data_IF_439202443363
#
_entry.id   IF_439202443363
#
_cell.length_a   1.000
_cell.length_b   1.000
_cell.length_c   1.000
_cell.angle_alpha   90.00
_cell.angle_beta   90.00
_cell.angle_gamma   90.00
#
_symmetry.space_group_name_H-M   'P 1'
#
loop_
_entity.id
_entity.type
_entity.pdbx_description
1 polymer ?
#
# COMPACT_ATOMS: atom_id res chain seq x y z
N UNK A 1 14.61 8.93 -7.46
CA UNK A 1 16.17 8.09 -6.48
C UNK A 1 16.81 10.41 -5.88
N UNK A 2 16.95 10.13 -4.71
CA UNK A 2 17.66 10.99 -4.18
C UNK A 2 19.35 10.61 -2.89
N UNK A 3 19.89 11.02 -3.55
CA UNK A 3 21.16 10.90 -2.40
C UNK A 3 21.02 11.25 -1.81
N UNK A 4 21.52 10.76 -0.05
CA UNK A 4 21.72 11.35 0.93
C UNK A 4 22.56 12.12 1.19
N UNK A 5 23.76 12.68 0.57
CA UNK A 5 24.49 13.69 0.82
C UNK A 5 23.99 14.99 0.17
N UNK A 6 23.09 14.81 -0.51
CA UNK A 6 22.08 16.14 -1.30
C UNK A 6 21.10 16.50 -0.27
N UNK A 7 20.91 15.66 1.06
CA UNK A 7 19.82 16.10 1.87
C UNK A 7 19.83 17.27 2.33
N UNK A 8 19.20 17.53 3.02
CA UNK A 8 18.84 18.58 4.29
C UNK A 8 19.63 17.95 5.65
N UNK A 9 20.24 18.17 5.70
CA UNK A 9 21.25 17.51 7.49
C UNK A 9 20.84 18.60 8.32
N UNK A 10 20.59 17.43 10.06
CA UNK A 10 20.30 18.64 10.70
C UNK A 10 20.91 17.82 12.21
N UNK A 11 21.42 18.97 13.21
CA UNK A 11 22.34 17.97 14.04
C UNK A 11 23.06 17.60 13.94
N UNK A 12 23.75 16.47 14.54
CA UNK A 12 24.89 15.57 13.95
C UNK A 12 24.98 14.84 12.89
N UNK A 13 24.38 15.26 12.17
CA UNK A 13 24.19 14.20 10.90
C UNK A 13 24.85 14.90 9.67
N UNK A 14 25.99 14.54 9.20
CA UNK A 14 26.96 14.71 8.12
C UNK A 14 27.02 14.22 6.87
N UNK A 15 27.68 14.65 6.10
CA UNK A 15 28.56 13.63 5.06
C UNK A 15 29.53 13.13 5.44
N UNK A 16 29.90 12.14 4.58
CA UNK A 16 31.18 11.08 4.51
C UNK A 16 31.73 10.40 3.81
N UNK A 17 32.23 10.14 3.60
CA UNK A 17 33.18 9.42 2.10
C UNK A 17 34.29 8.23 2.69
N UNK A 18 34.10 8.43 3.97
CA UNK A 18 35.72 7.08 4.97
C UNK A 18 35.01 5.56 4.49
N UNK A 19 34.06 5.17 4.00
CA UNK A 19 33.41 3.89 3.65
C UNK A 19 33.48 3.54 2.21
N UNK A 20 33.26 2.61 1.44
CA UNK A 20 33.18 1.84 0.45
C UNK A 20 31.78 1.61 0.00
N UNK A 21 31.48 1.93 -1.62
CA UNK A 21 30.15 0.83 -2.24
C UNK A 21 28.88 1.62 -2.06
N UNK A 22 29.17 3.10 -1.49
CA UNK A 22 28.01 4.00 -1.65
C UNK A 22 27.77 3.90 -3.36
N UNK A 23 26.31 4.92 -3.34
CA UNK A 23 26.37 5.74 -4.49
C UNK A 23 26.71 7.09 -4.20
N UNK A 24 26.56 7.82 -5.23
CA UNK A 24 26.68 9.24 -5.42
C UNK A 24 28.19 9.42 -5.22
N UNK A 25 28.43 10.79 -4.74
CA UNK A 25 29.49 11.28 -4.10
C UNK A 25 30.11 10.95 -2.44
N UNK A 26 28.84 10.22 -1.89
CA UNK A 26 29.35 10.41 -0.50
C UNK A 26 28.18 9.42 0.05
N UNK A 27 27.82 9.20 1.71
CA UNK A 27 27.06 8.60 1.98
C UNK A 27 26.62 10.26 3.64
N UNK A 28 25.50 9.81 4.03
CA UNK A 28 25.33 10.90 5.44
C UNK A 28 25.87 9.62 6.61
N UNK A 29 26.35 10.25 7.72
CA UNK A 29 26.66 9.75 9.01
C UNK A 29 26.31 10.41 10.33
N UNK A 30 27.16 10.35 10.93
CA UNK A 30 26.26 10.78 12.55
C UNK A 30 25.00 10.64 12.95
N UNK A 31 24.49 9.65 12.48
CA UNK A 31 22.96 10.22 13.62
C UNK A 31 23.13 9.47 14.79
N UNK A 32 24.11 10.08 15.38
CA UNK A 32 24.29 9.53 17.02
C UNK A 32 23.61 10.66 18.27
N UNK A 33 22.79 10.97 17.80
CA UNK A 33 22.02 12.00 19.01
C UNK A 33 20.90 12.48 18.61
N UNK A 34 19.95 12.57 19.53
CA UNK A 34 18.89 13.34 19.65
C UNK A 34 19.02 14.98 18.77
N UNK A 35 18.39 15.01 17.65
CA UNK A 35 18.17 15.77 16.93
C UNK A 35 19.08 16.04 15.32
N UNK A 36 19.25 14.82 15.57
CA UNK A 36 19.89 14.07 13.80
C UNK A 36 19.18 13.80 13.04
N UNK A 37 19.35 14.44 11.88
CA UNK A 37 18.22 13.96 10.69
C UNK A 37 18.53 14.28 9.32
N UNK A 38 18.05 13.52 8.53
CA UNK A 38 18.61 13.18 6.99
C UNK A 38 17.06 13.71 6.59
N UNK A 39 17.04 14.91 5.90
CA UNK A 39 15.50 15.12 4.95
C UNK A 39 15.36 15.09 3.58
N UNK A 40 15.21 14.28 2.62
CA UNK A 40 14.92 13.73 1.43
C UNK A 40 14.13 15.13 0.57
N UNK A 41 14.23 15.43 -0.72
CA UNK A 41 13.10 15.78 -1.14
C UNK A 41 12.83 15.37 -2.18
N UNK A 42 11.67 14.95 -2.41
CA UNK A 42 11.00 13.45 -3.37
C UNK A 42 10.10 14.24 -3.97
N UNK A 43 9.81 14.42 -5.35
CA UNK A 43 8.85 14.77 -6.37
C UNK A 43 8.20 13.87 -6.60
N UNK A 44 6.99 13.64 -6.90
CA UNK A 44 6.05 12.64 -7.41
C UNK A 44 4.66 13.10 -8.09
N UNK A 45 4.64 12.81 -9.18
CA UNK A 45 3.65 13.30 -10.14
C UNK A 45 2.15 13.29 -9.86
N UNK A 46 1.71 12.42 -8.59
CA UNK A 46 -0.16 11.98 -8.20
C UNK A 46 0.27 11.60 -7.32
N UNK A 47 -1.03 11.90 -6.41
CA UNK A 47 -0.98 11.45 -5.10
C UNK A 47 -1.37 10.00 -4.68
N UNK A 48 -0.53 9.22 -3.93
CA UNK A 48 -0.97 8.06 -4.00
C UNK A 48 0.07 7.08 -3.36
N UNK A 49 0.18 6.18 -3.11
CA UNK A 49 1.36 4.79 -2.97
C UNK A 49 2.68 4.57 -3.69
N UNK A 50 3.94 4.57 -2.84
CA UNK A 50 4.80 4.64 -3.35
C UNK A 50 5.89 3.45 -2.60
N UNK A 51 6.60 2.74 -2.87
CA UNK A 51 7.20 2.01 -2.42
C UNK A 51 8.74 3.03 -2.17
N UNK A 52 8.72 3.23 -0.90
CA UNK A 52 10.57 3.90 -0.99
C UNK A 52 11.29 3.05 -0.34
N UNK A 53 12.79 2.86 -0.90
CA UNK A 53 13.65 2.08 -0.99
C UNK A 53 14.71 2.93 0.34
N UNK A 54 15.17 2.25 1.03
CA UNK A 54 16.18 3.17 2.00
C UNK A 54 17.66 2.57 1.44
N UNK A 55 18.69 3.15 1.08
CA UNK A 55 19.82 2.53 1.36
C UNK A 55 20.43 2.71 2.36
N UNK A 56 21.03 1.57 3.21
CA UNK A 56 21.82 2.03 4.60
C UNK A 56 23.03 1.47 4.89
N UNK A 57 23.90 1.44 5.83
CA UNK A 57 24.70 0.87 6.49
C UNK A 57 24.33 0.55 8.07
N UNK A 58 24.38 -0.54 8.54
CA UNK A 58 24.70 -0.69 10.07
C UNK A 58 25.67 -1.54 10.45
N UNK A 59 26.82 -0.71 10.47
CA UNK A 59 27.84 -1.87 11.31
C UNK A 59 28.01 -1.92 12.56
N UNK A 60 27.33 -1.67 13.23
CA UNK A 60 26.53 -1.86 14.39
C UNK A 60 27.26 -3.17 15.17
N UNK A 61 27.38 -3.63 16.08
CA UNK A 61 26.67 -5.26 16.83
C UNK A 61 25.43 -5.40 16.82
N UNK A 62 24.44 -3.84 16.89
CA UNK A 62 22.99 -4.48 17.13
C UNK A 62 21.81 -3.81 16.09
N UNK A 63 21.04 -4.18 15.93
CA UNK A 63 19.42 -3.23 15.32
C UNK A 63 19.51 -1.86 15.96
N UNK A 64 19.44 -0.82 15.32
CA UNK A 64 19.49 0.17 15.47
C UNK A 64 18.33 0.95 14.78
N UNK A 65 17.53 2.13 15.24
CA UNK A 65 16.20 2.53 14.97
C UNK A 65 16.40 4.13 14.99
N UNK A 66 15.81 4.68 13.69
CA UNK A 66 14.70 5.81 13.45
C UNK A 66 14.12 6.30 13.33
N UNK A 67 13.23 7.53 13.40
CA UNK A 67 11.55 7.70 12.93
C UNK A 67 11.41 8.07 11.72
N UNK A 68 10.51 7.51 10.57
CA UNK A 68 10.31 7.94 9.39
C UNK A 68 9.16 9.06 9.69
N UNK A 69 9.45 10.10 9.08
CA UNK A 69 8.24 11.43 8.56
C UNK A 69 7.98 11.73 6.94
N UNK A 70 7.13 12.16 7.10
CA UNK A 70 6.73 12.29 5.79
C UNK A 70 6.00 13.38 5.53
N UNK A 71 6.41 14.73 5.31
CA UNK A 71 6.13 16.04 5.16
C UNK A 71 5.40 16.46 6.69
N UNK A 72 6.92 16.19 8.14
CA UNK A 72 6.26 16.44 8.86
C UNK A 72 5.06 15.29 9.80
N UNK A 73 4.97 14.93 9.40
CA UNK A 73 4.25 13.64 9.78
C UNK A 73 4.90 12.34 10.42
N UNK A 74 4.80 12.28 11.40
CA UNK A 74 5.23 11.06 12.12
C UNK A 74 4.75 9.38 11.34
N UNK A 75 5.15 8.83 10.63
CA UNK A 75 4.91 7.64 9.95
C UNK A 75 4.96 6.37 10.94
N UNK A 76 6.55 6.12 11.17
CA UNK A 76 6.75 4.52 11.89
C UNK A 76 7.94 4.81 12.35
N UNK A 77 8.65 4.17 13.57
CA UNK A 77 9.73 3.93 13.48
C UNK A 77 10.48 2.51 12.83
N UNK A 78 11.27 2.93 12.11
CA UNK A 78 12.06 2.21 11.43
C UNK A 78 13.34 1.21 11.99
N UNK A 79 13.36 0.11 12.22
CA UNK A 79 14.52 -0.96 12.41
C UNK A 79 15.49 -1.20 11.35
N UNK A 80 16.93 -0.96 11.72
CA UNK A 80 17.98 -0.80 10.58
C UNK A 80 18.58 -2.02 11.07
N UNK A 81 18.52 -3.71 10.85
CA UNK A 81 19.34 -4.19 10.77
C UNK A 81 21.13 -4.54 10.93
N UNK A 82 21.24 -4.73 12.01
CA UNK A 82 22.89 -5.14 11.91
C UNK A 82 23.68 -6.21 10.87
N UNK A 83 24.62 -5.36 10.33
CA UNK A 83 25.31 -6.66 9.31
C UNK A 83 26.85 -7.08 9.74
N UNK A 84 26.77 -6.98 11.43
CA UNK A 84 27.77 -7.67 11.65
C UNK A 84 29.74 -7.28 11.69
N UNK A 85 29.03 -5.76 12.15
CA UNK A 85 30.27 -4.75 12.65
C UNK A 85 31.38 -4.36 11.11
N UNK A 86 30.62 -4.80 9.90
CA UNK A 86 31.48 -4.44 8.53
C UNK A 86 29.98 -2.92 7.91
N UNK A 87 30.93 -1.47 7.92
CA UNK A 87 30.17 -0.59 7.46
C UNK A 87 30.43 -0.45 5.97
N UNK A 88 31.30 -1.64 5.30
CA UNK A 88 31.24 -1.40 3.84
C UNK A 88 30.12 -2.31 2.97
N UNK A 89 29.39 -2.57 3.39
CA UNK A 89 27.95 -3.28 3.50
C UNK A 89 27.06 -2.60 3.44
N UNK A 90 25.93 -2.31 2.18
CA UNK A 90 24.72 -1.40 1.79
C UNK A 90 23.79 -2.44 2.05
N UNK A 91 22.18 -2.02 2.85
CA UNK A 91 21.30 -2.44 3.00
C UNK A 91 20.16 -1.73 1.90
N UNK A 92 19.12 -2.86 1.44
CA UNK A 92 18.10 -1.86 1.49
C UNK A 92 16.82 -2.36 2.16
N UNK A 93 15.83 -1.67 2.38
CA UNK A 93 15.26 -1.59 3.55
C UNK A 93 13.29 -0.40 2.67
N UNK A 94 12.64 -1.44 2.36
CA UNK A 94 11.12 -1.08 1.72
C UNK A 94 10.07 -0.49 2.50
N UNK A 95 9.94 0.31 2.46
CA UNK A 95 8.61 1.14 3.10
C UNK A 95 7.63 1.29 2.00
N UNK A 96 6.33 1.04 2.45
CA UNK A 96 4.99 1.86 1.73
C UNK A 96 4.37 3.45 2.12
N UNK A 97 5.20 4.53 1.47
CA UNK A 97 4.43 6.04 1.75
C UNK A 97 3.41 6.46 0.71
N UNK A 98 2.44 7.23 2.08
CA UNK A 98 1.33 8.17 1.10
C UNK A 98 2.09 9.30 1.10
N UNK A 99 2.05 9.86 -0.46
CA UNK A 99 2.78 10.82 -0.47
C UNK A 99 1.91 11.87 -1.42
N UNK A 100 2.02 13.10 -1.35
CA UNK A 100 1.37 13.99 -2.25
C UNK A 100 1.69 13.93 -3.32
N UNK A 101 0.32 14.34 -4.35
CA UNK A 101 1.55 15.32 -5.68
C UNK A 101 2.16 16.22 -5.78
N UNK A 102 3.55 16.23 -6.44
CA UNK A 102 4.39 17.73 -6.40
C UNK A 102 5.28 16.84 -5.17
N UNK A 103 5.94 17.70 -4.81
CA UNK A 103 6.83 17.94 -3.74
C UNK A 103 6.63 17.46 -2.10
N UNK A 104 7.13 16.18 -1.78
CA UNK A 104 7.40 15.88 -0.67
C UNK A 104 8.87 15.89 0.22
N UNK A 105 8.80 15.63 1.56
CA UNK A 105 9.60 15.55 2.38
C UNK A 105 9.53 13.98 3.51
N UNK A 106 10.47 13.65 2.65
CA UNK A 106 10.81 11.88 3.47
C UNK A 106 12.21 12.36 4.39
N UNK A 107 12.10 12.48 5.65
CA UNK A 107 12.70 12.44 6.80
C UNK A 107 13.05 11.42 7.84
N UNK A 108 14.33 10.78 8.19
CA UNK A 108 15.06 10.15 8.83
C UNK A 108 15.19 10.78 9.93
N UNK A 109 14.83 11.18 11.23
CA UNK A 109 15.23 11.24 12.49
C UNK A 109 15.62 10.64 13.54
N UNK A 110 16.55 11.21 14.68
CA UNK A 110 17.14 10.43 15.67
C UNK A 110 16.61 11.34 16.99
N UNK A 111 14.90 10.76 17.31
CA UNK A 111 14.52 11.17 18.33
C UNK A 111 14.75 10.67 19.50
N UNK A 112 14.64 10.91 20.83
CA UNK A 112 14.65 11.06 22.30
C UNK A 112 14.70 9.30 22.47
N UNK A 113 13.55 8.70 21.41
CA UNK A 113 13.54 7.17 22.29
C UNK A 113 14.33 6.23 21.06
N UNK A 114 15.05 6.41 20.42
CA UNK A 114 15.70 6.19 19.32
C UNK A 114 17.34 5.25 19.49
N UNK A 115 17.89 4.92 18.78
CA UNK A 115 19.18 4.43 18.99
C UNK A 115 19.74 4.59 18.34
N UNK A 116 20.07 5.26 17.05
CA UNK A 116 20.55 6.28 15.97
C UNK A 116 21.58 5.37 15.19
N UNK A 117 22.79 6.13 15.12
CA UNK A 117 24.13 5.40 14.54
C UNK A 117 24.00 4.27 13.08
N UNK A 118 23.27 5.22 12.26
CA UNK A 118 22.72 4.12 11.08
C UNK A 118 23.75 5.28 10.00
N UNK A 119 24.29 4.64 9.08
CA UNK A 119 24.60 5.03 7.43
C UNK A 119 23.51 5.68 6.53
N UNK A 120 23.57 6.55 5.70
CA UNK A 120 21.86 6.51 5.14
C UNK A 120 23.02 7.14 3.24
N UNK A 121 22.51 6.11 2.65
CA UNK A 121 23.08 6.37 1.24
C UNK A 121 22.13 6.91 0.23
N UNK A 122 21.14 6.58 0.28
CA UNK A 122 20.03 7.25 -0.76
C UNK A 122 18.72 6.44 -0.27
N UNK A 123 17.75 7.43 -0.62
CA UNK A 123 16.20 6.77 -0.61
C UNK A 123 15.67 6.71 -2.26
N UNK A 124 15.48 5.61 -2.84
CA UNK A 124 14.49 6.00 -4.16
C UNK A 124 13.12 5.48 -3.60
N UNK A 125 12.13 5.67 -4.76
CA UNK A 125 10.52 6.49 -4.33
C UNK A 125 10.55 5.76 -6.29
N UNK A 126 9.16 4.73 -5.96
CA UNK A 126 8.62 4.00 -7.26
C UNK A 126 7.12 3.68 -6.97
N UNK A 127 6.20 4.24 -7.92
CA UNK A 127 5.19 3.89 -7.65
C UNK A 127 4.65 2.74 -7.37
N UNK A 128 3.73 2.37 -5.85
CA UNK A 128 3.76 0.88 -6.10
C UNK A 128 2.23 0.85 -6.40
N UNK A 129 2.17 0.05 -7.68
CA UNK A 129 0.94 -0.11 -8.23
C UNK A 129 0.14 -0.95 -7.03
N UNK A 130 -1.16 -0.64 -6.61
CA UNK A 130 -2.08 -0.61 -6.00
C UNK A 130 -2.55 -2.78 -6.09
N UNK A 131 -2.80 -3.33 -5.46
CA UNK A 131 -2.97 -4.67 -5.58
C UNK A 131 -3.64 -4.98 -6.65
N UNK A 132 -3.12 -5.67 -7.81
CA UNK A 132 -3.77 -6.01 -8.88
C UNK A 132 -4.86 -6.95 -8.70
N UNK A 133 -6.14 -6.61 -8.39
CA UNK A 133 -7.47 -7.51 -7.90
C UNK A 133 -7.27 -8.44 -9.66
N UNK A 134 -6.39 -10.09 -9.32
CA UNK A 134 -6.56 -10.39 -10.25
C UNK A 134 -7.49 -11.50 -10.40
N UNK A 135 -8.37 -11.28 -9.39
CA UNK A 135 -9.77 -11.89 -9.53
C UNK A 135 -10.96 -10.69 -9.68
N UNK A 136 -12.36 -11.11 -10.49
CA UNK A 136 -13.44 -10.55 -10.02
C UNK A 136 -13.91 -10.09 -8.75
N UNK A 137 -13.33 -9.03 -8.18
CA UNK A 137 -14.43 -8.45 -7.09
C UNK A 137 -15.58 -9.23 -6.47
N UNK A 138 -16.28 -9.31 -7.63
CA UNK A 138 -17.54 -9.88 -7.34
C UNK A 138 -17.84 -10.98 -8.19
N UNK A 139 -18.15 -12.50 -7.06
CA UNK A 139 -17.71 -13.66 -7.30
C UNK A 139 -19.04 -14.01 -8.42
N UNK A 140 -19.32 -14.70 -9.16
CA UNK A 140 -20.40 -14.44 -10.48
C UNK A 140 -21.11 -13.45 -10.31
N UNK A 141 -20.72 -12.40 -10.89
CA UNK A 141 -21.40 -10.91 -10.99
C UNK A 141 -22.14 -11.10 -12.55
N UNK A 142 -22.11 -12.04 -13.19
CA UNK A 142 -22.88 -12.18 -14.28
C UNK A 142 -23.58 -13.77 -14.32
N UNK A 143 -24.14 -14.14 -13.11
CA UNK A 143 -24.44 -15.19 -13.13
C UNK A 143 -24.48 -16.65 -14.21
N UNK A 144 -23.35 -16.43 -14.82
CA UNK A 144 -23.29 -17.33 -15.86
C UNK A 144 -22.73 -18.93 -15.73
N UNK A 145 -22.53 -18.34 -14.31
CA UNK A 145 -22.21 -20.42 -13.53
C UNK A 145 -23.56 -20.72 -12.66
N UNK A 146 -24.86 -20.25 -13.12
CA UNK A 146 -25.72 -20.56 -11.97
C UNK A 146 -26.68 -21.30 -13.03
N UNK A 147 -27.56 -22.21 -12.47
CA UNK A 147 -28.79 -22.89 -13.53
C UNK A 147 -30.08 -22.74 -12.97
N UNK A 148 -30.17 -21.93 -11.61
CA UNK A 148 -31.91 -21.67 -11.13
C UNK A 148 -31.43 -21.04 -9.92
N UNK A 149 -29.99 -20.68 -9.22
CA UNK A 149 -30.51 -19.88 -8.26
C UNK A 149 -28.74 -19.77 -8.17
N UNK A 150 -28.21 -18.33 -7.31
CA UNK A 150 -26.79 -18.11 -7.32
C UNK A 150 -26.23 -18.80 -6.11
N UNK A 151 -24.79 -19.68 -6.21
CA UNK A 151 -24.38 -19.95 -4.82
C UNK A 151 -23.52 -19.21 -4.57
N UNK A 152 -22.80 -18.17 -5.52
CA UNK A 152 -22.13 -16.71 -4.82
C UNK A 152 -22.94 -15.58 -4.05
N UNK A 153 -24.04 -15.74 -4.30
CA UNK A 153 -25.28 -14.57 -3.73
C UNK A 153 -25.90 -14.77 -2.48
N UNK A 154 -25.98 -14.52 -1.45
CA UNK A 154 -26.94 -14.45 -0.40
C UNK A 154 -28.43 -13.51 -0.72
N UNK A 155 -29.33 -14.17 -0.53
CA UNK A 155 -30.59 -14.41 -0.85
C UNK A 155 -31.04 -13.31 0.92
N UNK A 156 -31.77 -11.73 0.64
CA UNK A 156 -32.32 -11.42 1.88
C UNK A 156 -33.67 -11.11 1.46
N UNK A 157 -34.63 -11.42 2.58
CA UNK A 157 -36.41 -11.04 2.24
C UNK A 157 -36.77 -10.83 4.31
N UNK A 158 -37.50 -9.61 4.07
CA UNK A 158 -38.14 -9.83 5.71
C UNK A 158 -38.78 -10.88 5.86
N UNK A 159 -39.08 -11.79 6.84
CA UNK A 159 -40.10 -12.68 7.21
C UNK A 159 -41.56 -12.52 6.60
N UNK A 160 -41.80 -14.09 5.68
CA UNK A 160 -42.76 -14.02 5.34
C UNK A 160 -43.01 -13.59 3.76
N UNK A 161 -42.12 -12.96 3.26
CA UNK A 161 -42.02 -11.97 2.10
C UNK A 161 -41.09 -12.67 0.83
N UNK A 162 -40.65 -13.94 1.31
CA UNK A 162 -40.05 -14.35 0.02
C UNK A 162 -40.41 -14.58 -1.21
N UNK A 163 -40.09 -13.90 -2.71
CA UNK A 163 -40.50 -14.43 -3.30
C UNK A 163 -39.87 -14.60 -4.55
N UNK A 164 -40.22 -15.47 -5.91
CA UNK A 164 -39.38 -16.08 -6.53
C UNK A 164 -38.43 -15.42 -6.90
N UNK A 165 -37.61 -15.91 -6.88
CA UNK A 165 -35.89 -15.28 -6.96
C UNK A 165 -35.02 -16.89 -7.88
N UNK A 166 -34.22 -16.22 -9.13
CA UNK A 166 -33.59 -17.25 -9.46
C UNK A 166 -32.58 -16.59 -10.15
N UNK A 167 -32.07 -17.89 -11.49
CA UNK A 167 -31.43 -17.08 -12.66
C UNK A 167 -31.97 -18.19 -13.83
N UNK A 168 -32.08 -17.19 -15.02
CA UNK A 168 -32.28 -17.37 -16.41
C UNK A 168 -31.79 -16.85 -17.18
N UNK A 169 -31.90 -17.50 -18.41
CA UNK A 169 -31.64 -16.88 -19.99
C UNK A 169 -32.70 -15.03 -20.22
N UNK A 170 -34.06 -14.75 -19.66
CA UNK A 170 -34.83 -14.21 -20.15
C UNK A 170 -35.87 -14.77 -21.21
N UNK A 171 -35.57 -15.74 -21.79
CA UNK A 171 -36.37 -16.49 -22.53
C UNK A 171 -38.04 -16.72 -22.62
N UNK A 172 -37.92 -17.19 -21.07
CA UNK A 172 -39.37 -17.32 -20.94
C UNK A 172 -40.52 -16.49 -20.34
N UNK A 173 -39.44 -15.08 -20.73
CA UNK A 173 -40.70 -13.92 -20.29
C UNK A 173 -41.94 -13.31 -21.45
N UNK A 174 -42.61 -12.65 -21.50
CA UNK A 174 -43.46 -11.96 -22.69
C UNK A 174 -43.53 -10.28 -21.65
N UNK A 175 -42.55 -9.31 -22.41
CA UNK A 175 -41.51 -9.71 -23.61
C UNK A 175 -40.45 -10.57 -23.39
N UNK A 176 -39.98 -11.40 -24.21
CA UNK A 176 -38.69 -11.78 -23.79
C UNK A 176 -37.55 -10.59 -23.41
N UNK A 177 -36.91 -10.74 -22.12
CA UNK A 177 -35.63 -9.79 -21.98
C UNK A 177 -34.34 -10.47 -21.59
N UNK A 178 -33.99 -9.91 -22.59
CA UNK A 178 -32.31 -10.82 -22.98
C UNK A 178 -31.38 -10.48 -21.09
N UNK A 179 -30.21 -11.11 -20.76
CA UNK A 179 -29.49 -10.31 -20.24
C UNK A 179 -28.80 -9.32 -20.75
N UNK A 180 -27.78 -8.29 -19.96
CA UNK A 180 -27.32 -6.75 -20.32
C UNK A 180 -25.86 -7.31 -20.86
N UNK A 181 -25.09 -8.54 -20.73
CA UNK A 181 -24.27 -9.38 -20.94
C UNK A 181 -23.93 -10.96 -20.61
N UNK A 182 -23.78 -11.64 -21.38
CA UNK A 182 -23.56 -13.17 -21.26
C UNK A 182 -25.07 -13.64 -21.54
N UNK A 183 -25.16 -14.67 -21.07
CA UNK A 183 -26.08 -15.90 -21.49
C UNK A 183 -27.52 -16.00 -20.05
N UNK A 184 -26.78 -15.02 -18.88
CA UNK A 184 -28.14 -15.28 -17.62
C UNK A 184 -27.96 -14.00 -17.37
N UNK A 185 -29.38 -13.79 -16.49
CA UNK A 185 -29.46 -12.62 -15.66
C UNK A 185 -30.48 -13.29 -14.22
N UNK A 186 -30.19 -12.99 -12.99
CA UNK A 186 -31.20 -12.54 -12.07
C UNK A 186 -32.03 -12.09 -12.05
N UNK A 187 -33.64 -12.56 -11.83
CA UNK A 187 -34.64 -12.28 -11.87
C UNK A 187 -35.57 -12.60 -10.31
N UNK A 188 -36.14 -11.28 -9.95
CA UNK A 188 -37.29 -11.29 -8.68
C UNK A 188 -38.36 -11.36 -9.33
N UNK A 189 -39.64 -12.24 -8.93
CA UNK A 189 -40.70 -11.98 -9.34
C UNK A 189 -42.15 -12.35 -8.07
N UNK A 190 -42.91 -11.80 -8.22
CA UNK A 190 -44.02 -11.84 -7.45
C UNK A 190 -45.48 -10.75 -8.03
N UNK A 191 -46.55 -11.45 -7.84
CA UNK A 191 -47.61 -10.85 -8.15
C UNK A 191 -48.76 -9.77 -7.24
N UNK A 192 -47.61 -9.47 -6.13
CA UNK A 192 -47.75 -8.40 -4.99
C UNK A 192 -46.64 -8.04 -4.91
N UNK A 193 -47.01 -6.80 -4.17
CA UNK A 193 -45.40 -5.77 -3.72
C UNK A 193 -45.17 -6.81 -2.45
N UNK A 194 -43.33 -6.90 -2.83
CA UNK A 194 -42.75 -7.56 -2.47
C UNK A 194 -40.90 -6.35 -1.90
N UNK A 195 -40.54 -6.63 -0.71
CA UNK A 195 -39.33 -6.71 -0.44
C UNK A 195 -37.78 -7.78 -0.33
N UNK A 196 -37.05 -7.77 -1.49
CA UNK A 196 -36.28 -8.85 -1.45
C UNK A 196 -34.68 -8.01 -1.93
N UNK A 197 -33.71 -8.74 -1.56
CA UNK A 197 -32.23 -8.30 -2.36
C UNK A 197 -31.21 -9.52 -2.03
N UNK A 198 -30.53 -9.26 -3.01
CA UNK A 198 -29.24 -10.31 -3.12
C UNK A 198 -28.30 -9.51 -2.56
N UNK A 199 -27.30 -9.99 -1.80
CA UNK A 199 -25.82 -9.21 -1.75
C UNK A 199 -24.98 -10.32 -1.42
N UNK A 200 -23.39 -9.87 -1.78
CA UNK A 200 -22.06 -10.54 -1.62
C UNK A 200 -21.19 -9.93 -0.77
N UNK A 201 -21.03 -10.69 0.11
CA UNK A 201 -19.46 -9.98 1.00
C UNK A 201 -18.29 -10.18 -0.48
N UNK A 202 -17.34 -8.82 0.49
CA UNK A 202 -16.37 -8.84 -0.75
C UNK A 202 -15.22 -8.24 0.13
N UNK A 203 -14.22 -8.81 0.50
CA UNK A 203 -13.20 -8.32 0.93
C UNK A 203 -12.18 -7.92 0.18
N UNK A 204 -11.71 -6.92 0.18
CA UNK A 204 -11.19 -5.48 -0.15
C UNK A 204 -9.55 -5.81 0.28
N UNK A 205 -8.41 -5.87 -0.50
CA UNK A 205 -7.79 -5.33 0.31
C UNK A 205 -7.20 -4.29 0.33
N UNK A 206 -6.32 -3.54 1.90
CA UNK A 206 -6.39 -1.97 2.06
C UNK A 206 -5.61 -1.26 0.86
N UNK A 207 -6.38 -0.40 0.35
CA UNK A 207 -6.19 0.55 -0.79
C UNK A 207 -7.12 1.53 -0.86
N UNK A 208 -7.04 2.79 -1.79
CA UNK A 208 -8.19 3.48 -2.28
C UNK A 208 -8.94 2.90 -3.60
N UNK A 209 -10.02 2.70 -2.88
CA UNK A 209 -11.24 2.82 -3.97
C UNK A 209 -12.07 3.53 -4.42
#
# INVERSE_FOLDING_TARGET
>A
TAEAENAALYGTAGTNQDHWNYSGSGFVDGMTSTGAGTEFEITVPEDGRYEASIRYCNGTQATKDLNLYVNDSYVETISFGSIGGNWNEWQELTRTLELDEGRNIVALRYDSSNSGNVNLDKLSVKTKPDATISAPLVDNGGFERDTSQSSAWTEWHPDGQAVAYGVDSGSGTNPPESPYAGDKRAYFYSGSAYQQSIHQGINLPNGTY
#
